data_IF_642985172768
#
_entry.id   IF_642985172768
#
_cell.length_a   1.000
_cell.length_b   1.000
_cell.length_c   1.000
_cell.angle_alpha   90.00
_cell.angle_beta   90.00
_cell.angle_gamma   90.00
#
_symmetry.space_group_name_H-M   'P 1'
#
loop_
_entity.id
_entity.type
_entity.pdbx_description
1 polymer ?
#
# COMPACT_ATOMS: atom_id res chain seq x y z
N UNK A 1 11.92 5.33 -6.42
CA UNK A 1 10.93 3.94 -5.94
C UNK A 1 9.80 4.56 -5.23
N UNK A 2 8.40 4.20 -5.07
CA UNK A 2 7.45 4.99 -4.61
C UNK A 2 6.66 4.16 -3.53
N UNK A 3 7.30 3.27 -3.10
CA UNK A 3 6.80 2.03 -2.14
C UNK A 3 8.48 1.08 -1.61
N UNK A 4 7.78 0.54 -0.34
CA UNK A 4 8.84 -0.37 0.19
C UNK A 4 8.30 -1.36 0.83
N UNK A 5 9.19 -2.47 1.25
CA UNK A 5 8.83 -3.64 1.88
C UNK A 5 10.10 -3.99 2.95
N UNK A 6 9.73 -4.01 4.04
CA UNK A 6 10.64 -4.60 5.23
C UNK A 6 11.20 -5.90 4.31
N UNK A 7 12.38 -6.69 4.15
CA UNK A 7 12.83 -7.99 3.89
C UNK A 7 12.34 -8.97 5.15
N UNK A 8 12.76 -8.63 6.50
CA UNK A 8 11.99 -9.67 7.19
C UNK A 8 10.92 -9.43 7.78
N UNK A 9 9.92 -8.26 7.88
CA UNK A 9 8.82 -8.40 8.96
C UNK A 9 7.98 -7.42 7.72
N UNK A 10 6.24 -7.91 8.04
CA UNK A 10 5.59 -7.80 7.24
C UNK A 10 5.38 -6.11 7.31
N UNK A 11 6.04 -4.91 7.13
CA UNK A 11 6.36 -3.81 6.91
C UNK A 11 6.37 -3.31 5.78
N UNK A 12 5.52 -2.16 5.37
CA UNK A 12 5.39 -1.34 4.21
C UNK A 12 5.17 -0.13 4.22
N UNK A 13 6.30 0.91 3.54
CA UNK A 13 6.10 2.18 3.24
C UNK A 13 5.48 2.35 1.81
N UNK A 14 4.75 3.09 2.02
CA UNK A 14 4.42 4.55 1.17
C UNK A 14 4.36 5.35 0.97
N UNK A 15 4.58 6.12 -0.58
CA UNK A 15 4.94 7.26 -0.39
C UNK A 15 3.88 7.94 -0.73
N UNK A 16 2.63 7.16 -1.42
CA UNK A 16 1.32 8.22 -1.67
C UNK A 16 0.19 7.57 -0.97
N UNK A 17 -0.65 8.12 -0.92
CA UNK A 17 -2.12 8.12 -0.03
C UNK A 17 -2.75 6.84 -0.83
N UNK A 18 -3.23 5.70 -0.69
CA UNK A 18 -3.90 4.86 -1.49
C UNK A 18 -5.28 4.97 -0.99
N UNK A 19 -5.75 6.03 0.31
CA UNK A 19 -6.65 6.08 0.82
C UNK A 19 -7.68 7.31 0.00
N UNK A 20 -6.68 8.20 -0.90
CA UNK A 20 -7.31 9.29 -1.70
C UNK A 20 -8.67 8.90 -2.33
N UNK A 21 -9.64 8.96 -2.62
CA UNK A 21 -10.21 9.35 -3.86
C UNK A 21 -9.77 8.98 -5.18
N UNK A 22 -9.37 10.00 -5.35
CA UNK A 22 -8.18 9.86 -6.49
C UNK A 22 -7.57 9.30 -7.13
N UNK A 23 -7.10 8.17 -6.06
CA UNK A 23 -6.01 6.65 -6.09
C UNK A 23 -6.96 5.91 -6.54
N UNK A 24 -7.03 5.54 -8.08
CA UNK A 24 -7.74 4.86 -9.01
C UNK A 24 -7.98 3.23 -8.76
N UNK A 25 -6.84 3.02 -7.75
CA UNK A 25 -6.31 1.35 -7.61
C UNK A 25 -6.12 1.34 -5.97
N UNK A 26 -6.39 2.52 -4.95
CA UNK A 26 -6.47 2.83 -4.04
C UNK A 26 -7.12 1.65 -3.03
N UNK A 27 -8.40 1.25 -3.33
CA UNK A 27 -9.16 0.51 -2.74
C UNK A 27 -8.58 -0.70 -3.13
N UNK A 28 -7.93 -1.37 -4.06
CA UNK A 28 -7.57 -3.03 -4.59
C UNK A 28 -6.04 -3.16 -3.36
N UNK A 29 -5.24 -2.02 -3.34
CA UNK A 29 -4.12 -1.50 -2.92
C UNK A 29 -4.39 -1.91 -1.33
N UNK A 30 -5.72 -1.44 -0.59
CA UNK A 30 -6.07 -1.60 0.59
C UNK A 30 -6.58 -2.75 0.90
N UNK A 31 -7.27 -3.36 0.14
CA UNK A 31 -7.83 -5.01 0.47
C UNK A 31 -6.99 -5.97 -0.30
N UNK A 32 -5.74 -5.81 -0.83
CA UNK A 32 -4.79 -6.81 -0.44
C UNK A 32 -4.19 -6.73 0.54
N UNK A 33 -3.44 -5.59 1.01
CA UNK A 33 -3.21 -5.41 2.44
C UNK A 33 -3.11 -5.54 3.79
N UNK A 34 -5.36 -5.83 3.73
CA UNK A 34 -5.39 -6.50 4.57
C UNK A 34 -5.61 -7.94 4.03
N UNK A 35 -5.52 -8.95 3.28
CA UNK A 35 -5.03 -9.65 3.21
C UNK A 35 -3.95 -10.69 3.22
N UNK A 36 -2.80 -9.64 3.55
CA UNK A 36 -1.16 -10.14 3.90
C UNK A 36 -1.16 -10.71 5.67
#
# INVERSE_FOLDING_TARGET
IMAIKHKKYPIYGLQFHPEAVLTQKGKKILKNFMKL
#
